data_IF_383358113320
#
_entry.id   IF_383358113320
#
_cell.length_a   1.000
_cell.length_b   1.000
_cell.length_c   1.000
_cell.angle_alpha   90.00
_cell.angle_beta   90.00
_cell.angle_gamma   90.00
#
_symmetry.space_group_name_H-M   'P 1'
#
loop_
_entity.id
_entity.type
_entity.pdbx_description
1 polymer ?
#
# COMPACT_ATOMS: atom_id res chain seq x y z
N UNK A 1 -12.92 9.64 26.02
CA UNK A 1 -13.46 8.46 26.85
C UNK A 1 -14.31 7.69 26.39
N UNK A 2 -14.59 7.15 25.85
CA UNK A 2 -15.13 6.20 25.05
C UNK A 2 -14.35 4.88 24.79
N UNK A 3 -14.73 3.65 25.68
CA UNK A 3 -14.53 2.24 25.93
C UNK A 3 -15.11 1.40 24.98
N UNK A 4 -14.78 0.93 23.58
CA UNK A 4 -15.55 -0.30 23.22
C UNK A 4 -14.76 -1.74 23.71
N UNK A 5 -15.56 -2.01 24.36
CA UNK A 5 -15.09 -3.77 25.14
C UNK A 5 -15.92 -4.09 23.26
N UNK A 6 -15.12 -5.37 23.91
CA UNK A 6 -15.76 -6.37 22.28
C UNK A 6 -15.67 -7.69 23.28
N UNK A 7 -17.08 -8.40 23.12
CA UNK A 7 -17.19 -9.40 23.78
C UNK A 7 -17.06 -10.72 23.21
N UNK A 8 -16.41 -11.54 23.10
CA UNK A 8 -15.82 -12.84 22.84
C UNK A 8 -17.57 -14.21 23.39
N UNK A 9 -17.73 -14.68 22.09
CA UNK A 9 -18.67 -15.86 22.20
C UNK A 9 -18.36 -16.79 21.55
N UNK A 10 -17.51 -17.97 22.87
CA UNK A 10 -17.60 -19.52 22.36
C UNK A 10 -18.61 -20.19 22.25
N UNK A 11 -19.22 -21.06 21.03
CA UNK A 11 -20.72 -21.84 21.18
C UNK A 11 -19.50 -23.24 20.36
N UNK A 12 -20.22 -24.08 21.28
CA UNK A 12 -19.63 -25.40 20.80
C UNK A 12 -20.64 -26.15 20.49
N UNK A 13 -20.22 -27.63 19.61
CA UNK A 13 -21.31 -29.06 19.83
C UNK A 13 -22.19 -29.32 18.55
N UNK A 14 -21.87 -29.92 18.02
CA UNK A 14 -23.39 -30.64 17.25
C UNK A 14 -23.07 -31.69 16.33
N UNK A 15 -22.68 -32.68 16.39
CA UNK A 15 -22.66 -33.79 15.61
C UNK A 15 -23.43 -33.91 15.38
N UNK A 16 -24.71 -34.57 14.55
CA UNK A 16 -26.09 -35.16 13.85
C UNK A 16 -26.31 -35.55 12.51
N UNK A 17 -25.65 -36.90 12.47
CA UNK A 17 -25.93 -37.89 10.99
C UNK A 17 -27.27 -37.57 10.77
N UNK A 18 -28.52 -37.17 9.40
CA UNK A 18 -29.37 -37.86 9.01
C UNK A 18 -29.36 -37.72 7.22
N UNK A 19 -29.56 -39.00 6.92
CA UNK A 19 -29.30 -39.10 5.79
C UNK A 19 -30.95 -39.31 4.99
N UNK A 20 -31.39 -37.85 3.93
CA UNK A 20 -32.60 -37.87 3.30
C UNK A 20 -32.52 -37.79 1.86
N UNK A 21 -32.84 -38.84 1.09
CA UNK A 21 -32.25 -38.87 -0.21
C UNK A 21 -33.78 -38.03 -1.00
N UNK A 22 -34.40 -36.89 -1.04
CA UNK A 22 -35.42 -36.22 -1.88
C UNK A 22 -35.30 -35.97 -3.59
N UNK A 23 -36.03 -36.67 -4.14
CA UNK A 23 -35.57 -36.28 -5.38
C UNK A 23 -35.91 -35.03 -6.22
N UNK A 24 -35.76 -34.12 -6.30
CA UNK A 24 -35.73 -32.51 -6.88
C UNK A 24 -35.38 -32.45 -8.13
N UNK A 25 -36.98 -32.22 -8.81
CA UNK A 25 -37.11 -32.17 -10.17
C UNK A 25 -36.45 -30.59 -10.57
N UNK A 26 -35.21 -30.60 -11.62
CA UNK A 26 -34.86 -29.40 -12.09
C UNK A 26 -36.10 -28.85 -12.78
N UNK A 27 -36.94 -28.02 -11.89
CA UNK A 27 -37.69 -26.82 -12.84
C UNK A 27 -36.50 -25.86 -13.55
N UNK A 28 -36.72 -26.09 -14.99
CA UNK A 28 -36.13 -24.92 -15.90
C UNK A 28 -36.70 -23.25 -15.09
N UNK A 29 -35.14 -23.08 -14.73
CA UNK A 29 -35.50 -21.57 -14.17
C UNK A 29 -34.42 -20.71 -15.51
N UNK A 30 -35.14 -19.45 -16.04
CA UNK A 30 -35.00 -18.92 -16.64
C UNK A 30 -33.45 -18.28 -16.61
N UNK A 31 -32.95 -18.25 -18.66
CA UNK A 31 -32.02 -17.59 -18.38
C UNK A 31 -31.74 -16.55 -17.96
N UNK A 32 -32.51 -15.62 -17.45
CA UNK A 32 -32.43 -13.99 -17.40
C UNK A 32 -32.34 -13.76 -15.85
N UNK A 33 -31.12 -13.70 -15.05
CA UNK A 33 -30.40 -13.44 -14.27
C UNK A 33 -29.45 -13.61 -13.52
N UNK A 34 -28.05 -13.68 -13.70
CA UNK A 34 -26.67 -13.44 -13.47
C UNK A 34 -25.92 -12.80 -14.05
N UNK A 35 -25.86 -11.86 -13.76
CA UNK A 35 -24.65 -11.12 -13.95
C UNK A 35 -23.64 -11.31 -13.59
N UNK A 36 -22.51 -12.20 -13.96
CA UNK A 36 -21.22 -13.05 -14.02
C UNK A 36 -20.56 -11.59 -13.62
N UNK A 37 -20.72 -11.31 -12.33
CA UNK A 37 -19.30 -10.74 -12.05
C UNK A 37 -17.87 -12.10 -12.38
N UNK A 38 -17.42 -11.57 -13.35
CA UNK A 38 -16.28 -12.33 -13.46
C UNK A 38 -15.33 -12.48 -12.78
N UNK A 39 -15.39 -13.42 -11.69
CA UNK A 39 -14.19 -13.02 -10.75
C UNK A 39 -13.24 -13.59 -11.76
N UNK A 40 -12.52 -12.39 -11.65
CA UNK A 40 -10.86 -12.57 -12.02
C UNK A 40 -10.58 -12.88 -11.21
N UNK A 41 -9.49 -14.00 -11.17
CA UNK A 41 -8.97 -15.20 -10.44
C UNK A 41 -7.86 -14.14 -10.12
N UNK A 42 -7.68 -13.63 -8.51
CA UNK A 42 -7.04 -13.07 -7.81
C UNK A 42 -5.66 -13.30 -8.12
N UNK A 43 -4.91 -12.62 -8.73
CA UNK A 43 -3.36 -12.99 -8.89
C UNK A 43 -2.84 -12.37 -7.74
N UNK A 44 -1.92 -13.70 -7.60
CA UNK A 44 -0.96 -13.42 -6.01
C UNK A 44 0.33 -12.12 -6.27
N UNK A 45 0.06 -11.30 -5.07
CA UNK A 45 1.38 -10.17 -5.42
C UNK A 45 2.51 -11.47 -5.50
N UNK A 46 3.11 -10.54 -6.35
CA UNK A 46 4.77 -10.85 -6.82
C UNK A 46 5.73 -9.81 -6.14
N UNK A 47 6.68 -10.55 -5.63
CA UNK A 47 8.13 -9.27 -6.24
C UNK A 47 9.14 -9.88 -6.14
N UNK A 48 10.02 -8.73 -6.50
CA UNK A 48 11.79 -9.38 -7.07
C UNK A 48 12.39 -8.11 -5.81
N UNK A 49 12.94 -9.37 -4.98
CA UNK A 49 14.43 -8.31 -4.27
C UNK A 49 15.42 -7.35 -4.97
N UNK A 50 15.60 -7.76 -6.18
CA UNK A 50 16.71 -7.14 -7.49
C UNK A 50 15.77 -6.00 -7.63
N UNK A 51 14.38 -5.74 -8.49
CA UNK A 51 13.72 -5.15 -8.83
C UNK A 51 13.62 -3.80 -8.30
N UNK A 52 13.94 -2.29 -8.53
CA UNK A 52 13.87 -0.89 -8.22
C UNK A 52 12.71 -0.43 -8.07
N UNK A 53 11.80 -1.10 -8.35
CA UNK A 53 10.28 -0.93 -8.53
C UNK A 53 9.79 -0.68 -7.49
N UNK A 54 9.92 -2.82 -6.81
CA UNK A 54 9.29 -3.45 -6.01
C UNK A 54 10.29 -2.47 -4.59
N UNK A 55 11.51 -2.38 -4.85
CA UNK A 55 11.91 -1.81 -3.37
C UNK A 55 11.48 -0.42 -3.12
N UNK A 56 11.18 0.61 -4.16
CA UNK A 56 10.09 1.95 -3.51
C UNK A 56 8.89 1.39 -3.60
N UNK A 57 8.12 0.55 -4.08
CA UNK A 57 6.99 0.34 -3.51
C UNK A 57 7.56 -0.83 -2.28
N UNK A 58 7.69 -1.39 -2.18
CA UNK A 58 8.14 -1.95 -0.59
C UNK A 58 8.20 -0.81 0.55
N UNK A 59 8.97 0.15 0.05
CA UNK A 59 9.63 1.57 1.09
C UNK A 59 7.76 2.66 1.17
N UNK A 60 7.55 2.70 0.10
CA UNK A 60 6.08 3.12 0.55
C UNK A 60 4.93 2.89 1.54
N UNK A 61 5.28 1.51 0.91
CA UNK A 61 3.91 0.05 2.14
C UNK A 61 4.59 0.89 3.30
N UNK A 62 5.58 0.55 3.58
CA UNK A 62 6.17 0.34 4.60
C UNK A 62 6.20 1.24 5.54
N UNK A 63 6.76 2.56 4.75
CA UNK A 63 6.95 3.77 5.49
C UNK A 63 5.58 4.46 5.86
N UNK A 64 4.48 4.13 5.23
CA UNK A 64 3.21 5.00 4.88
C UNK A 64 2.52 4.21 6.41
N UNK A 65 2.79 2.88 6.33
CA UNK A 65 2.19 2.04 7.70
C UNK A 65 2.50 2.34 8.68
N UNK A 66 3.41 2.92 8.94
CA UNK A 66 4.59 3.32 10.24
C UNK A 66 4.15 4.85 10.57
N UNK A 67 3.52 5.58 9.19
CA UNK A 67 2.95 6.69 9.79
C UNK A 67 1.83 6.66 10.10
N UNK A 68 0.90 6.23 9.48
CA UNK A 68 -0.08 5.86 9.64
C UNK A 68 -0.67 5.27 11.41
N UNK A 69 0.13 4.18 11.88
CA UNK A 69 0.18 3.31 12.88
C UNK A 69 0.26 4.31 14.31
N UNK A 70 0.22 5.81 14.79
CA UNK A 70 0.66 6.41 15.31
C UNK A 70 0.62 6.54 16.93
N UNK A 71 -0.33 5.07 17.11
CA UNK A 71 -1.01 4.73 18.22
C UNK A 71 0.62 3.69 18.83
N UNK A 72 1.37 3.16 18.04
CA UNK A 72 2.37 2.38 18.12
C UNK A 72 3.41 2.97 18.81
N UNK A 73 4.16 3.15 19.76
CA UNK A 73 5.02 3.37 20.24
C UNK A 73 6.78 3.57 19.56
N UNK A 74 6.76 2.25 18.92
CA UNK A 74 7.33 2.27 18.09
C UNK A 74 7.74 3.09 16.32
N UNK A 75 6.35 2.88 15.64
CA UNK A 75 6.40 4.00 14.89
C UNK A 75 6.95 4.91 14.19
N UNK A 76 7.67 6.06 14.79
CA UNK A 76 8.54 6.95 14.56
C UNK A 76 9.72 6.29 14.22
N UNK A 77 9.89 5.91 15.27
CA UNK A 77 11.79 4.70 15.06
C UNK A 77 11.68 3.77 13.55
N UNK A 78 10.76 3.50 13.29
CA UNK A 78 10.30 3.00 12.54
C UNK A 78 10.19 3.79 11.25
N UNK A 79 9.69 4.71 11.35
CA UNK A 79 9.68 5.42 9.66
C UNK A 79 11.62 6.01 9.45
N UNK A 80 12.21 6.10 10.91
CA UNK A 80 13.52 6.39 10.70
C UNK A 80 14.05 5.50 10.12
N UNK A 81 14.19 3.95 10.76
CA UNK A 81 14.80 3.32 9.99
C UNK A 81 14.71 2.88 8.60
N UNK A 82 13.41 3.13 8.54
CA UNK A 82 13.22 2.90 6.98
C UNK A 82 13.34 3.91 6.19
N UNK A 83 13.75 5.16 6.70
CA UNK A 83 14.62 6.32 6.35
C UNK A 83 15.88 6.09 5.45
N UNK A 84 16.15 5.53 6.73
CA UNK A 84 17.92 4.87 6.72
C UNK A 84 17.94 4.12 5.84
N UNK A 85 17.23 3.16 5.70
CA UNK A 85 17.76 1.50 4.95
C UNK A 85 16.86 1.86 3.69
N UNK A 86 16.02 2.76 2.97
CA UNK A 86 15.93 2.57 1.89
C UNK A 86 16.72 3.82 0.67
N UNK A 87 16.70 4.83 1.42
CA UNK A 87 17.48 6.20 0.95
C UNK A 87 19.30 6.39 0.80
N UNK A 88 19.68 6.75 0.19
CA UNK A 88 20.61 7.62 0.33
C UNK A 88 20.85 8.52 1.03
N UNK A 89 22.35 8.65 2.06
CA UNK A 89 22.44 9.56 2.75
C UNK A 89 21.98 10.98 2.01
N UNK A 90 22.77 10.98 0.43
CA UNK A 90 22.03 12.84 0.21
C UNK A 90 20.66 13.22 0.35
N UNK A 91 19.77 12.02 -0.54
CA UNK A 91 18.46 11.86 -0.44
C UNK A 91 18.14 12.21 1.11
N UNK A 92 18.28 11.26 2.19
CA UNK A 92 17.97 11.85 3.08
C UNK A 92 18.28 13.21 3.64
N UNK A 93 18.84 13.87 3.25
CA UNK A 93 19.60 15.31 3.17
C UNK A 93 18.55 16.43 2.72
N UNK A 94 17.74 15.85 1.28
CA UNK A 94 16.86 16.90 0.94
C UNK A 94 15.75 16.43 1.15
N UNK A 95 15.35 15.57 1.86
CA UNK A 95 14.25 15.18 2.43
C UNK A 95 14.16 16.05 3.66
N UNK A 96 15.17 16.11 4.34
CA UNK A 96 15.28 17.07 6.19
C UNK A 96 15.21 18.32 5.74
N UNK A 97 15.87 18.72 4.61
CA UNK A 97 15.97 19.99 4.14
C UNK A 97 14.36 20.67 3.70
N UNK A 98 13.70 19.69 3.07
CA UNK A 98 12.32 20.06 2.19
C UNK A 98 11.69 19.82 4.01
N UNK A 99 11.48 19.30 4.87
CA UNK A 99 11.06 19.15 6.43
C UNK A 99 11.08 20.57 7.06
N UNK A 100 12.57 20.86 6.98
CA UNK A 100 12.58 22.11 7.54
C UNK A 100 11.93 23.09 6.60
N UNK A 101 11.90 23.29 5.79
CA UNK A 101 11.46 24.24 5.10
C UNK A 101 9.81 24.99 4.58
N UNK A 102 9.42 23.76 4.53
CA UNK A 102 7.88 23.35 4.13
C UNK A 102 6.64 23.02 5.51
N UNK A 103 7.61 22.40 6.91
CA UNK A 103 7.11 21.96 7.45
C UNK A 103 5.80 20.57 7.23
N UNK A 104 5.83 20.37 6.39
CA UNK A 104 5.75 18.90 5.82
C UNK A 104 6.91 17.42 5.51
N UNK A 105 6.14 16.34 5.61
CA UNK A 105 6.88 15.20 5.66
C UNK A 105 7.22 14.76 4.23
N UNK A 106 8.53 14.80 4.03
CA UNK A 106 9.69 15.05 3.01
C UNK A 106 10.16 13.74 2.04
N UNK A 107 9.22 12.83 2.34
CA UNK A 107 8.84 11.54 1.65
C UNK A 107 7.41 11.69 1.10
N UNK A 108 7.03 12.05 1.53
CA UNK A 108 5.54 12.18 1.12
C UNK A 108 4.82 13.60 0.09
N UNK A 109 5.61 14.61 0.64
CA UNK A 109 5.39 16.14 0.21
C UNK A 109 3.81 16.22 0.64
N UNK A 110 3.68 16.17 2.00
CA UNK A 110 2.33 16.57 2.64
C UNK A 110 2.52 16.66 4.24
N UNK A 111 0.82 16.85 4.54
CA UNK A 111 1.30 17.28 6.00
C UNK A 111 0.08 15.80 6.59
N UNK A 112 -1.07 15.62 5.70
CA UNK A 112 -1.50 14.45 6.03
C UNK A 112 -0.80 12.86 5.56
N UNK A 113 -1.37 11.58 5.61
CA UNK A 113 -1.45 10.12 5.35
C UNK A 113 -1.85 9.98 4.44
N UNK A 114 -1.81 9.68 3.14
CA UNK A 114 -2.14 8.97 2.11
C UNK A 114 -3.09 7.59 2.36
N UNK A 115 -4.00 7.82 1.88
CA UNK A 115 -5.17 6.09 1.48
C UNK A 115 -5.38 5.53 1.06
N UNK A 116 -4.34 5.78 -0.02
CA UNK A 116 -3.57 4.15 -1.04
C UNK A 116 -2.64 5.24 -1.59
N UNK A 117 -2.03 4.29 -1.89
CA UNK A 117 -0.70 4.54 -2.76
C UNK A 117 -0.64 3.19 -4.11
N UNK A 118 -0.01 3.53 -5.18
CA UNK A 118 0.37 3.03 -6.13
C UNK A 118 1.78 3.02 -6.80
N UNK A 119 2.76 2.15 -7.50
CA UNK A 119 4.29 2.74 -7.79
C UNK A 119 4.24 1.82 -8.89
N UNK A 120 4.61 2.73 -10.04
CA UNK A 120 4.28 2.49 -11.61
C UNK A 120 5.96 2.62 -12.11
N UNK A 121 6.98 1.98 -13.08
CA UNK A 121 7.97 1.93 -13.21
C UNK A 121 7.90 3.05 -14.52
N UNK A 122 8.74 4.19 -14.76
CA UNK A 122 8.52 5.34 -15.91
C UNK A 122 10.00 4.92 -16.37
N UNK A 123 11.05 4.60 -16.56
CA UNK A 123 12.03 4.36 -17.44
C UNK A 123 13.47 4.03 -15.65
N UNK A 124 14.35 3.80 -17.27
CA UNK A 124 16.03 3.45 -16.74
C UNK A 124 16.68 4.13 -17.50
N UNK A 125 18.01 4.57 -17.22
CA UNK A 125 18.96 5.28 -18.22
C UNK A 125 20.51 5.54 -17.42
N UNK A 126 21.63 5.80 -17.64
CA UNK A 126 22.73 6.05 -16.79
C UNK A 126 23.02 5.60 -15.60
N UNK A 127 22.50 4.46 -14.89
CA UNK A 127 22.77 4.18 -13.93
C UNK A 127 21.48 3.95 -12.86
N UNK A 128 20.71 4.57 -13.36
CA UNK A 128 19.38 4.64 -12.72
C UNK A 128 18.15 4.24 -13.43
N UNK A 129 17.14 3.75 -12.27
CA UNK A 129 15.73 3.38 -12.64
C UNK A 129 14.80 4.94 -12.12
N UNK A 130 13.60 5.10 -12.76
CA UNK A 130 12.43 5.84 -12.38
C UNK A 130 11.46 5.09 -11.97
N UNK A 131 10.53 5.52 -10.69
CA UNK A 131 9.31 5.25 -10.48
C UNK A 131 8.81 6.63 -10.19
N UNK A 132 7.72 6.33 -10.94
CA UNK A 132 6.57 7.18 -10.12
C UNK A 132 5.33 6.95 -8.77
N UNK A 133 5.05 7.01 -7.84
CA UNK A 133 4.69 6.92 -6.64
C UNK A 133 3.64 7.82 -6.89
N UNK A 134 2.19 7.26 -6.79
CA UNK A 134 1.24 8.05 -7.31
C UNK A 134 0.53 7.85 -5.53
N UNK A 135 -0.10 8.77 -4.92
CA UNK A 135 -0.70 8.73 -3.45
C UNK A 135 -2.29 9.64 -3.75
N UNK A 136 -3.28 8.66 -3.16
CA UNK A 136 -4.72 9.44 -2.92
C UNK A 136 -5.24 9.74 -1.42
N UNK A 137 -5.45 10.66 -1.31
CA UNK A 137 -5.61 11.55 -0.51
C UNK A 137 -7.00 11.37 0.57
N UNK A 138 -7.78 10.69 -0.53
CA UNK A 138 -9.24 10.91 0.09
C UNK A 138 -9.91 9.39 -0.82
N UNK A 139 -10.96 8.83 -0.15
CA UNK A 139 -11.74 7.99 -0.46
C UNK A 139 -12.83 8.81 -1.27
N UNK A 140 -13.60 7.80 -2.82
CA UNK A 140 -14.76 8.59 -3.03
C UNK A 140 -14.44 8.88 -4.68
N UNK A 141 -15.46 9.11 -5.35
CA UNK A 141 -15.74 8.91 -7.15
C UNK A 141 -14.33 10.35 -7.12
N UNK A 142 -14.21 11.22 -6.76
CA UNK A 142 -12.85 12.26 -7.08
C UNK A 142 -11.64 12.18 -6.15
N UNK A 143 -11.16 11.33 -5.97
CA UNK A 143 -10.16 11.48 -5.17
C UNK A 143 -9.03 12.24 -5.18
N UNK A 144 -8.36 12.88 -4.02
CA UNK A 144 -6.84 14.30 -4.70
C UNK A 144 -6.17 13.22 -4.99
N UNK A 145 -5.37 13.35 -5.82
CA UNK A 145 -4.22 12.49 -6.14
C UNK A 145 -3.17 13.67 -6.43
N UNK A 146 -1.50 13.24 -5.83
CA UNK A 146 -0.09 13.29 -6.32
C UNK A 146 0.66 12.80 -6.34
N UNK A 147 1.89 12.92 -6.98
CA UNK A 147 3.02 12.04 -7.24
C UNK A 147 4.56 12.29 -6.91
N UNK A 148 4.86 11.67 -7.31
CA UNK A 148 5.95 12.09 -6.63
C UNK A 148 7.01 10.92 -7.71
N UNK A 149 8.35 11.37 -8.13
CA UNK A 149 8.89 11.21 -9.25
C UNK A 149 10.19 10.58 -8.56
N UNK A 150 10.26 9.15 -8.10
CA UNK A 150 11.79 8.44 -7.39
C UNK A 150 12.75 7.99 -8.49
N UNK A 151 13.84 8.67 -7.85
CA UNK A 151 15.01 7.48 -8.70
C UNK A 151 15.77 7.11 -7.60
N UNK A 152 15.97 5.65 -8.46
CA UNK A 152 16.84 4.52 -7.66
C UNK A 152 17.91 4.54 -8.19
N UNK A 153 19.27 3.89 -7.57
CA UNK A 153 20.42 3.88 -8.64
C UNK A 153 20.56 2.22 -8.76
N UNK A 154 20.87 1.66 -9.53
CA UNK A 154 20.39 0.37 -10.26
C UNK A 154 21.56 -0.53 -9.18
N UNK A 155 22.83 -0.39 -8.53
CA UNK A 155 23.51 -1.12 -8.53
C UNK A 155 24.04 -0.98 -6.70
N UNK A 156 22.96 -0.12 -6.13
CA UNK A 156 22.93 -0.28 -4.65
C UNK A 156 21.20 -0.06 -4.32
N UNK A 157 20.48 -0.30 -5.40
CA UNK A 157 19.31 0.08 -5.54
C UNK A 157 18.56 0.88 -4.35
N UNK A 158 19.52 1.99 -3.73
CA UNK A 158 18.89 3.29 -2.73
C UNK A 158 18.04 4.33 -3.68
N UNK A 159 17.30 4.77 -3.05
CA UNK A 159 16.36 6.22 -3.40
C UNK A 159 17.56 6.73 -3.25
N UNK A 160 17.22 7.32 -4.45
CA UNK A 160 18.63 8.57 -4.36
C UNK A 160 17.95 9.79 -4.56
N UNK A 161 16.95 10.06 -5.31
CA UNK A 161 16.11 11.17 -5.27
C UNK A 161 14.88 11.00 -5.01
N UNK A 162 13.99 12.02 -4.35
CA UNK A 162 12.66 12.08 -4.45
C UNK A 162 12.36 13.62 -4.97
N UNK A 163 11.13 13.89 -5.68
CA UNK A 163 10.57 15.13 -5.92
C UNK A 163 9.07 15.06 -6.28
N UNK A 164 8.24 16.21 -6.19
CA UNK A 164 6.63 16.16 -6.55
C UNK A 164 6.94 15.99 -8.37
N UNK A 165 5.84 15.34 -8.60
CA UNK A 165 5.41 15.29 -10.41
C UNK A 165 4.78 16.32 -10.72
N UNK A 166 4.35 16.89 -11.98
CA UNK A 166 3.24 17.54 -12.24
C UNK A 166 1.72 16.28 -13.19
#
# INVERSE_FOLDING_TARGET
MRTHRCRRVIAAAGLTTALTLAAITPALADPTATGAHGATAATAPQGDPRSTTDRVANFYGAYIDAVWDTEDPASAADAKALRTFYLSAAARKKVAAYEAREHADGILFAQNVPVKWAVTYTGSGAGHSTALVTLTWSDGKNPEVTRIKVQSDLSTRKITDLAPAD
#
